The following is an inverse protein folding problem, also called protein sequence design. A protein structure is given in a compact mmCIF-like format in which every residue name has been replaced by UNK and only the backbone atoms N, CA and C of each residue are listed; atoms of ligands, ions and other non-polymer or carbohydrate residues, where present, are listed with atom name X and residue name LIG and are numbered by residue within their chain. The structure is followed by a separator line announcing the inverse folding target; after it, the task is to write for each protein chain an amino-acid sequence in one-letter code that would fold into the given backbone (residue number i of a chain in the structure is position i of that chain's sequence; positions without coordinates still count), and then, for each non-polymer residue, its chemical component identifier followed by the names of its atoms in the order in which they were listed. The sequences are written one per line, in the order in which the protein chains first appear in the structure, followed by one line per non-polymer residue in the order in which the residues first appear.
data_IF_374804353780
#
_entry.id   IF_374804353780
#
_cell.length_a   1.000
_cell.length_b   1.000
_cell.length_c   1.000
_cell.angle_alpha   90.00
_cell.angle_beta   90.00
_cell.angle_gamma   90.00
#
_symmetry.space_group_name_H-M   'P 1'
#
loop_
_entity.id
_entity.type
_entity.pdbx_description
1 polymer ?
#
# COMPACT_ATOMS: atom_id res chain seq x y z
N UNK A 1 -32.11 -0.77 13.13
CA UNK A 1 -30.67 -0.67 12.31
C UNK A 1 -30.00 -1.62 12.57
N UNK A 2 -28.98 -2.20 11.63
CA UNK A 2 -28.11 -3.74 11.54
C UNK A 2 -26.77 -2.89 11.89
N UNK A 3 -26.02 -3.18 12.89
CA UNK A 3 -24.67 -2.65 12.77
C UNK A 3 -24.23 -3.68 11.33
N UNK A 4 -23.91 -3.09 10.57
CA UNK A 4 -22.77 -3.52 9.55
C UNK A 4 -21.35 -3.86 9.98
N UNK A 5 -21.04 -5.61 10.17
CA UNK A 5 -20.16 -5.44 10.88
C UNK A 5 -18.41 -4.96 10.44
N UNK A 6 -18.41 -3.78 10.36
CA UNK A 6 -16.98 -3.36 10.21
C UNK A 6 -15.97 -4.26 10.04
N UNK A 7 -15.89 -5.29 8.78
CA UNK A 7 -14.54 -6.22 8.57
C UNK A 7 -13.87 -5.28 8.84
N UNK A 8 -12.74 -6.38 9.28
CA UNK A 8 -11.53 -6.02 9.83
C UNK A 8 -10.56 -5.82 8.72
N UNK A 9 -9.37 -5.28 8.59
CA UNK A 9 -8.13 -5.07 7.66
C UNK A 9 -8.04 -6.45 7.45
N UNK A 10 -6.97 -7.15 8.65
CA UNK A 10 -7.10 -8.25 8.12
C UNK A 10 -7.80 -9.18 7.78
N UNK A 11 -9.10 -9.42 7.58
CA UNK A 11 -10.09 -10.40 7.19
C UNK A 11 -10.37 -9.59 6.10
N UNK A 12 -10.49 -8.84 5.18
CA UNK A 12 -10.19 -7.89 4.12
C UNK A 12 -8.58 -8.22 3.33
N UNK A 13 -8.02 -8.38 3.97
CA UNK A 13 -6.52 -8.28 3.69
C UNK A 13 -5.93 -10.48 3.08
N UNK A 14 -7.35 -11.13 3.16
CA UNK A 14 -7.53 -12.30 3.03
C UNK A 14 -8.61 -12.71 2.22
N UNK A 15 -9.17 -11.49 1.67
CA UNK A 15 -10.36 -11.49 0.49
C UNK A 15 -9.32 -12.01 -1.07
N UNK A 16 -9.96 -12.86 -1.64
CA UNK A 16 -9.32 -13.13 -3.00
C UNK A 16 -8.75 -12.24 -4.19
N UNK A 17 -9.31 -10.96 -3.61
CA UNK A 17 -9.41 -9.46 -4.18
C UNK A 17 -7.65 -9.17 -3.78
N UNK A 18 -7.08 -9.67 -3.15
CA UNK A 18 -5.92 -9.18 -2.52
C UNK A 18 -5.08 -10.39 -2.45
N UNK A 19 -4.80 -11.19 -3.32
CA UNK A 19 -4.37 -12.49 -4.37
C UNK A 19 -3.74 -12.08 -5.73
N UNK A 20 -2.62 -12.66 -6.26
CA UNK A 20 -2.36 -12.39 -7.38
C UNK A 20 -3.72 -13.31 -8.64
N UNK A 21 -4.18 -13.94 -8.31
CA UNK A 21 -4.83 -14.21 -9.27
C UNK A 21 -6.02 -13.50 -9.21
N UNK A 22 -6.91 -13.54 -8.43
CA UNK A 22 -8.21 -12.24 -7.59
C UNK A 22 -7.71 -11.29 -7.97
N UNK A 23 -7.14 -10.35 -8.25
CA UNK A 23 -6.29 -8.94 -7.98
C UNK A 23 -7.23 -8.47 -9.39
N UNK A 24 -7.92 -7.30 -8.98
CA UNK A 24 -8.86 -6.44 -9.80
C UNK A 24 -7.44 -5.81 -10.59
N UNK A 25 -7.75 -5.60 -11.82
CA UNK A 25 -6.61 -5.07 -12.45
C UNK A 25 -7.33 -3.83 -13.76
N UNK A 26 -6.61 -3.35 -14.09
CA UNK A 26 -6.89 -2.56 -15.37
C UNK A 26 -6.26 -2.73 -16.42
N UNK A 27 -6.47 -2.21 -17.72
CA UNK A 27 -5.58 -3.10 -19.30
C UNK A 27 -4.38 -3.08 -19.14
N UNK A 28 -3.51 -2.48 -18.20
CA UNK A 28 -2.05 -2.12 -18.22
C UNK A 28 -1.59 -3.47 -17.61
N UNK A 29 -2.51 -4.43 -16.50
CA UNK A 29 -2.03 -5.01 -15.63
C UNK A 29 -1.54 -4.30 -14.32
N UNK A 30 -2.44 -2.64 -13.82
CA UNK A 30 -2.57 -2.39 -12.73
C UNK A 30 -3.05 -3.08 -12.18
N UNK A 31 -3.20 -2.18 -10.35
CA UNK A 31 -4.14 -3.27 -9.33
C UNK A 31 -5.37 -1.66 -9.60
N UNK A 32 -6.81 -2.13 -9.91
CA UNK A 32 -7.58 -1.13 -10.12
C UNK A 32 -7.92 -0.05 -9.09
N UNK A 33 -7.62 1.08 -9.48
CA UNK A 33 -7.43 2.78 -8.41
C UNK A 33 -9.06 2.58 -8.05
N UNK A 34 -10.06 2.29 -8.76
CA UNK A 34 -11.22 2.81 -8.31
C UNK A 34 -11.59 1.68 -7.12
N UNK A 35 -11.66 0.28 -7.28
CA UNK A 35 -11.98 -0.70 -6.82
C UNK A 35 -11.19 -0.76 -5.52
N UNK A 36 -9.56 -0.47 -5.49
CA UNK A 36 -9.17 -0.72 -3.72
C UNK A 36 -9.33 0.81 -3.18
N UNK A 37 -9.80 1.67 -3.28
CA UNK A 37 -10.25 3.04 -2.95
C UNK A 37 -11.23 2.83 -1.99
N UNK A 38 -12.04 2.11 -2.57
CA UNK A 38 -13.00 1.47 -1.12
C UNK A 38 -12.79 1.03 0.11
N UNK A 39 -11.29 0.48 -0.11
CA UNK A 39 -10.85 -0.27 1.46
C UNK A 39 -10.40 0.65 2.25
N UNK A 40 -10.27 2.44 1.77
CA UNK A 40 -8.99 2.74 2.43
C UNK A 40 -9.61 3.22 4.04
N UNK A 41 -11.18 3.16 4.11
CA UNK A 41 -11.48 3.36 5.66
C UNK A 41 -11.71 2.25 6.71
N UNK A 42 -11.34 1.11 6.39
CA UNK A 42 -11.13 0.01 6.82
C UNK A 42 -9.39 0.19 7.32
N UNK A 43 -8.61 0.31 6.20
CA UNK A 43 -7.33 -0.10 6.53
C UNK A 43 -6.67 1.16 7.55
N UNK A 44 -7.45 2.48 7.14
CA UNK A 44 -7.24 3.51 7.84
C UNK A 44 -7.38 3.46 9.57
N UNK A 45 -8.83 2.61 9.73
CA UNK A 45 -9.56 2.68 11.17
C UNK A 45 -8.38 1.38 11.76
N UNK A 46 -7.81 0.22 11.55
CA UNK A 46 -6.49 -0.75 12.02
C UNK A 46 -5.62 -0.10 12.19
N UNK A 47 -4.88 0.29 10.92
CA UNK A 47 -3.10 1.24 10.94
C UNK A 47 -3.80 1.70 12.43
N UNK A 48 -4.63 2.65 12.90
CA UNK A 48 -4.34 3.14 14.38
C UNK A 48 -5.07 2.32 15.72
N UNK A 49 -5.82 1.32 15.04
CA UNK A 49 -5.56 0.75 16.37
C UNK A 49 -4.57 -0.48 17.01
N UNK A 50 -3.67 -1.12 15.75
CA UNK A 50 -2.76 -1.23 15.34
C UNK A 50 -1.25 -0.70 15.75
N UNK A 51 -1.14 0.59 16.29
CA UNK A 51 -0.01 1.41 16.38
C UNK A 51 0.32 1.45 16.98
N UNK A 52 1.63 0.84 17.12
CA UNK A 52 2.15 0.12 18.84
C UNK A 52 3.10 1.73 19.12
N UNK A 53 2.93 2.55 20.13
CA UNK A 53 3.43 3.53 20.73
C UNK A 53 5.15 3.73 20.82
N UNK A 54 5.77 2.49 20.82
CA UNK A 54 7.00 2.13 21.53
C UNK A 54 8.09 1.56 20.16
N UNK A 55 6.95 1.53 18.92
CA UNK A 55 7.81 1.04 17.41
C UNK A 55 8.78 1.93 17.10
N UNK A 56 10.03 2.03 16.73
CA UNK A 56 11.35 2.75 16.06
C UNK A 56 10.80 3.27 15.59
N UNK A 57 11.08 4.80 15.71
CA UNK A 57 10.56 5.87 14.49
C UNK A 57 11.76 6.11 13.74
N UNK A 58 11.19 6.59 12.71
CA UNK A 58 12.13 6.74 11.31
C UNK A 58 12.50 5.93 10.46
N UNK A 59 13.57 5.81 9.26
CA UNK A 59 13.95 5.32 8.25
C UNK A 59 14.24 3.75 8.60
N UNK A 60 14.37 3.30 9.84
CA UNK A 60 14.54 2.11 10.22
C UNK A 60 13.02 1.09 10.69
N UNK A 61 11.82 1.72 9.87
CA UNK A 61 10.62 1.14 9.90
C UNK A 61 10.04 1.04 8.63
N UNK A 62 9.92 -0.32 7.86
CA UNK A 62 9.28 -0.03 6.70
C UNK A 62 7.74 0.00 7.12
N UNK A 63 7.08 1.03 6.78
CA UNK A 63 6.10 1.50 7.22
C UNK A 63 4.59 0.85 6.45
N UNK A 64 3.50 0.41 7.29
CA UNK A 64 3.10 -0.46 6.77
C UNK A 64 3.11 -1.84 6.97
N UNK A 65 4.23 -2.07 7.08
CA UNK A 65 4.19 -3.72 7.05
C UNK A 65 4.13 -3.85 8.82
N UNK A 66 3.87 -5.24 9.00
CA UNK A 66 3.11 -5.77 10.78
C UNK A 66 4.01 -6.91 10.80
N UNK A 67 4.55 -7.65 11.53
CA UNK A 67 5.66 -9.01 11.94
C UNK A 67 4.96 -9.92 11.26
N UNK A 68 5.90 -11.21 10.42
CA UNK A 68 5.28 -11.86 9.75
C UNK A 68 5.27 -11.26 8.41
N UNK A 69 5.25 -10.01 8.31
CA UNK A 69 5.46 -9.66 6.45
C UNK A 69 6.79 -10.09 6.15
N UNK A 70 6.86 -10.43 4.72
CA UNK A 70 7.86 -10.13 3.90
C UNK A 70 7.49 -9.14 2.85
N UNK A 71 8.91 -8.29 2.71
CA UNK A 71 9.57 -7.42 1.99
C UNK A 71 9.59 -7.88 0.53
N UNK A 72 8.03 -7.70 -0.53
CA UNK A 72 8.92 -8.68 -1.72
C UNK A 72 9.77 -7.82 -2.54
N UNK A 73 10.54 -8.62 -3.29
CA UNK A 73 11.58 -8.02 -4.02
C UNK A 73 10.68 -7.08 -5.06
N UNK A 74 11.75 -5.87 -5.68
CA UNK A 74 11.38 -4.56 -6.37
C UNK A 74 10.55 -3.85 -5.43
N UNK A 75 9.98 -3.99 -4.44
CA UNK A 75 9.45 -2.94 -3.64
C UNK A 75 10.38 -2.09 -3.13
N UNK A 76 9.82 -0.79 -2.56
CA UNK A 76 10.74 0.14 -1.81
C UNK A 76 9.64 1.49 -1.42
N UNK A 77 10.13 1.90 -0.21
CA UNK A 77 9.86 3.24 0.60
C UNK A 77 10.47 4.42 0.04
N UNK A 78 9.48 5.58 -0.42
CA UNK A 78 9.68 7.02 -1.16
C UNK A 78 9.47 7.89 0.02
N UNK A 79 10.10 8.73 0.78
CA UNK A 79 9.43 9.54 1.49
C UNK A 79 10.24 10.88 1.54
N UNK A 80 9.94 12.38 0.41
CA UNK A 80 10.22 13.45 0.67
C UNK A 80 9.84 14.21 1.56
N UNK A 81 9.30 14.17 2.41
CA UNK A 81 8.88 14.98 3.43
C UNK A 81 9.70 15.77 4.09
N UNK A 82 11.25 15.09 4.09
CA UNK A 82 12.23 15.69 4.73
C UNK A 82 12.85 17.09 3.70
N UNK A 83 12.47 16.88 2.70
CA UNK A 83 13.13 17.74 1.39
C UNK A 83 12.37 19.30 1.77
N UNK A 84 12.13 20.18 2.76
CA UNK A 84 11.37 21.21 2.55
C UNK A 84 12.14 22.45 2.25
N UNK A 85 12.83 22.16 0.65
CA UNK A 85 13.18 23.07 -0.02
C UNK A 85 13.04 23.16 -1.21
N UNK A 86 11.84 22.68 -1.64
CA UNK A 86 10.94 22.43 -3.41
C UNK A 86 11.01 23.98 -3.64
N UNK A 87 11.36 24.54 -3.78
CA UNK A 87 10.70 26.31 -4.50
C UNK A 87 9.93 26.32 -5.44
N UNK A 88 8.73 25.36 -5.51
CA UNK A 88 7.66 25.60 -6.17
C UNK A 88 6.47 24.80 -5.48
N UNK A 89 6.09 25.38 -4.73
CA UNK A 89 4.85 24.65 -3.94
C UNK A 89 5.15 23.02 -4.25
N UNK A 90 5.62 22.25 -4.12
CA UNK A 90 5.13 21.00 -4.91
C UNK A 90 5.26 19.79 -3.62
N UNK A 91 3.87 19.50 -3.97
CA UNK A 91 3.12 18.37 -2.35
C UNK A 91 4.49 17.35 -2.26
N UNK A 92 4.78 17.47 -0.84
CA UNK A 92 5.49 16.63 -0.51
C UNK A 92 5.08 15.24 -0.58
N UNK A 93 5.51 13.87 -0.62
CA UNK A 93 5.04 12.89 -0.92
C UNK A 93 5.56 11.40 -0.15
N UNK A 94 4.94 10.84 0.25
CA UNK A 94 5.42 9.44 0.70
C UNK A 94 4.62 8.35 0.76
N UNK A 95 4.91 6.89 0.40
CA UNK A 95 4.23 5.81 0.14
C UNK A 95 5.79 4.79 0.02
N UNK A 96 4.76 3.72 -0.59
CA UNK A 96 5.42 2.69 -1.56
C UNK A 96 5.75 2.90 -3.04
N UNK A 97 6.51 1.87 -3.26
CA UNK A 97 7.70 2.10 -4.56
C UNK A 97 7.14 0.55 -5.58
N UNK A 98 6.61 -0.08 -6.13
CA UNK A 98 6.78 -1.14 -6.60
C UNK A 98 7.14 -1.58 -8.15
N UNK A 99 8.11 -2.05 -8.57
CA UNK A 99 9.28 -2.23 -9.61
C UNK A 99 9.31 -3.32 -9.85
N UNK A 100 9.33 -4.01 -11.19
CA UNK A 100 8.99 -5.05 -12.12
C UNK A 100 10.59 -4.74 -13.01
N UNK A 101 10.54 -3.53 -13.61
CA UNK A 101 11.80 -3.79 -14.02
C UNK A 101 11.86 -1.49 -14.42
N UNK A 102 13.33 -1.44 -14.98
CA UNK A 102 13.83 -0.10 -15.40
C UNK A 102 12.18 0.99 -16.20
N UNK A 103 11.30 0.54 -16.55
CA UNK A 103 10.56 1.44 -17.23
C UNK A 103 8.97 0.75 -16.51
N UNK A 104 9.01 0.07 -15.48
CA UNK A 104 7.21 -0.78 -15.11
C UNK A 104 7.75 -0.48 -13.15
N UNK A 105 7.02 0.57 -13.06
CA UNK A 105 7.27 0.92 -11.81
C UNK A 105 5.58 1.77 -11.42
N UNK A 106 5.11 1.45 -9.94
CA UNK A 106 3.67 2.00 -9.83
C UNK A 106 4.00 2.56 -8.14
N UNK A 107 3.31 3.45 -8.04
CA UNK A 107 3.80 3.99 -6.49
C UNK A 107 2.54 4.62 -5.86
N UNK A 108 2.90 4.14 -4.80
CA UNK A 108 1.59 3.89 -4.03
C UNK A 108 1.46 5.13 -2.60
N UNK A 109 0.95 6.62 -2.73
CA UNK A 109 1.34 7.28 -1.88
C UNK A 109 0.28 7.47 -1.32
N UNK A 110 0.43 7.75 0.04
CA UNK A 110 -0.54 7.59 1.33
C UNK A 110 -1.40 8.63 1.74
N UNK A 111 -1.01 9.63 0.81
CA UNK A 111 -1.94 11.09 0.86
C UNK A 111 -3.08 10.53 -0.28
N UNK A 112 -3.04 9.28 -1.39
CA UNK A 112 -3.96 8.68 -2.12
C UNK A 112 -4.72 7.97 -1.23
N UNK A 113 -4.07 6.57 -0.96
CA UNK A 113 -4.32 5.43 -0.10
C UNK A 113 -4.99 6.01 1.15
N UNK A 114 -4.47 6.62 2.13
CA UNK A 114 -4.63 6.74 3.10
C UNK A 114 -4.62 6.35 4.35
N UNK A 115 -3.31 5.36 4.67
CA UNK A 115 -2.07 4.84 4.88
C UNK A 115 -1.07 4.04 4.65
N UNK A 116 -0.12 3.62 5.34
CA UNK A 116 0.77 3.22 4.95
C UNK A 116 0.45 1.43 4.53
N UNK A 117 -0.28 1.30 5.31
CA UNK A 117 -0.76 -0.29 5.61
C UNK A 117 -1.32 -0.27 3.91
N UNK A 118 -2.34 0.15 3.90
CA UNK A 118 -3.05 -0.32 2.06
C UNK A 118 -1.55 0.14 1.12
N UNK A 119 -1.13 1.33 1.15
CA UNK A 119 -0.21 1.50 0.34
C UNK A 119 0.71 0.18 0.30
N UNK A 120 1.30 -0.35 1.33
CA UNK A 120 2.19 -1.78 1.47
C UNK A 120 1.59 -2.73 0.49
N UNK A 121 0.82 -3.25 1.18
CA UNK A 121 -0.38 -3.68 0.66
C UNK A 121 -0.82 -4.09 -0.91
N UNK A 122 -0.76 -2.93 -1.39
CA UNK A 122 -1.10 -2.64 -2.85
C UNK A 122 0.12 -2.83 -3.28
N UNK A 123 1.26 -2.41 -3.11
CA UNK A 123 2.56 -2.49 -3.47
C UNK A 123 3.05 -4.02 -3.87
N UNK A 124 2.83 -5.09 -2.21
CA UNK A 124 2.91 -5.92 -2.59
C UNK A 124 2.04 -6.51 -3.39
N UNK A 125 0.82 -6.19 -3.93
CA UNK A 125 -0.27 -6.66 -4.85
C UNK A 125 0.24 -6.76 -6.27
N UNK A 126 0.83 -5.51 -6.36
CA UNK A 126 0.81 -5.12 -7.65
C UNK A 126 2.31 -5.98 -8.36
N UNK A 127 3.24 -6.24 -7.48
CA UNK A 127 4.51 -7.25 -7.85
C UNK A 127 3.83 -8.54 -8.12
N UNK A 128 3.28 -8.89 -7.04
CA UNK A 128 2.68 -10.55 -7.15
C UNK A 128 1.93 -10.82 -8.89
N UNK A 129 1.29 -9.73 -8.57
CA UNK A 129 0.20 -9.39 -10.05
C UNK A 129 1.47 -9.75 -11.25
N UNK A 130 2.33 -8.79 -11.26
CA UNK A 130 3.35 -8.76 -12.88
C UNK A 130 4.11 -10.41 -12.71
N UNK A 131 4.70 -10.76 -11.57
CA UNK A 131 5.00 -11.82 -11.70
C UNK A 131 4.49 -13.21 -12.27
N UNK A 132 3.40 -13.19 -12.03
CA UNK A 132 1.53 -14.38 -11.65
C UNK A 132 1.80 -14.05 -13.07
N UNK A 133 1.44 -13.06 -14.02
CA UNK A 133 1.11 -12.72 -15.41
C UNK A 133 2.28 -12.53 -16.60
N UNK A 134 3.56 -12.52 -15.91
CA UNK A 134 5.29 -12.16 -16.59
C UNK A 134 4.86 -11.27 -17.54
N UNK A 135 4.42 -10.11 -16.29
CA UNK A 135 3.90 -8.54 -17.57
C UNK A 135 5.62 -7.95 -16.74
#
# INVERSE_FOLDING_TARGET
MALVPVRDALDIEQDKEFTAEGAITDASGNVQFLYYKSFIQAFKVKEMALMDPAAPTGFQRLPGMRDGDVRPYGTRVWDDTKRATAKDGNKWGAGWVASAGPKQSRWFNIRVWGSWRLAFVLARLQIAVWEARNI
#
